data_IF_103410043602
#
_entry.id   IF_103410043602
#
_cell.length_a   1.000
_cell.length_b   1.000
_cell.length_c   1.000
_cell.angle_alpha   90.00
_cell.angle_beta   90.00
_cell.angle_gamma   90.00
#
_symmetry.space_group_name_H-M   'P 1'
#
loop_
_entity.id
_entity.type
_entity.pdbx_description
1 polymer ?
#
# COMPACT_ATOMS: atom_id res chain seq x y z
N UNK A 1 19.48 11.86 15.20
CA UNK A 1 18.25 11.72 15.52
C UNK A 1 17.19 11.91 13.70
N UNK A 2 18.26 12.28 13.08
CA UNK A 2 17.46 12.53 12.12
C UNK A 2 17.07 11.20 10.73
N UNK A 3 17.71 9.86 11.20
CA UNK A 3 17.83 9.01 10.56
C UNK A 3 17.02 8.10 10.74
N UNK A 4 16.01 7.95 11.95
CA UNK A 4 14.92 7.42 13.04
C UNK A 4 13.88 7.96 12.34
N UNK A 5 14.08 9.17 11.97
CA UNK A 5 12.42 10.11 11.50
C UNK A 5 12.33 9.67 10.31
N UNK A 6 13.60 9.64 9.31
CA UNK A 6 13.14 8.88 7.91
C UNK A 6 13.22 7.62 8.07
N UNK A 7 13.77 6.77 8.46
CA UNK A 7 13.26 5.00 8.64
C UNK A 7 11.52 5.26 9.26
N UNK A 8 11.23 5.95 10.34
CA UNK A 8 9.67 6.17 10.43
C UNK A 8 8.73 6.43 9.56
N UNK A 9 9.06 6.82 8.82
CA UNK A 9 8.49 7.74 7.34
C UNK A 9 8.59 6.92 6.52
N UNK A 10 9.82 5.94 5.98
CA UNK A 10 9.33 5.06 5.37
C UNK A 10 8.55 3.36 5.51
N UNK A 11 8.97 3.38 7.03
CA UNK A 11 7.93 2.48 7.52
C UNK A 11 6.65 2.97 7.29
N UNK A 12 5.74 4.20 7.78
CA UNK A 12 4.63 5.23 7.34
C UNK A 12 4.62 4.99 6.35
N UNK A 13 5.30 5.45 5.24
CA UNK A 13 4.73 5.29 3.52
C UNK A 13 4.14 3.80 3.10
N UNK A 14 5.02 2.74 3.74
CA UNK A 14 4.82 1.28 3.52
C UNK A 14 3.81 0.96 4.01
N UNK A 15 2.94 1.27 5.10
CA UNK A 15 2.07 1.00 6.34
C UNK A 15 1.01 1.88 5.87
N UNK A 16 0.99 3.16 5.35
CA UNK A 16 0.33 3.78 4.72
C UNK A 16 -0.39 3.13 3.20
N UNK A 17 0.79 2.95 2.51
CA UNK A 17 -0.20 2.08 1.07
C UNK A 17 -0.36 0.81 1.50
N UNK A 18 -0.09 0.12 2.47
CA UNK A 18 -0.37 -1.52 3.03
C UNK A 18 -2.11 -1.49 3.47
N UNK A 19 -2.35 0.03 4.10
CA UNK A 19 -3.74 -0.19 4.73
C UNK A 19 -4.60 0.79 3.10
N UNK A 20 -4.17 1.37 2.74
CA UNK A 20 -4.85 1.76 1.58
C UNK A 20 -5.37 0.30 0.29
N UNK A 21 -4.43 -0.20 0.50
CA UNK A 21 -4.81 -2.02 -0.21
C UNK A 21 -6.02 -2.51 0.49
N UNK A 22 -5.55 -2.14 1.93
CA UNK A 22 -6.27 -3.73 2.93
C UNK A 22 -7.61 -2.77 2.72
N UNK A 23 -7.76 -1.39 2.44
CA UNK A 23 -9.43 -0.46 2.72
C UNK A 23 -9.49 -0.83 0.93
N UNK A 24 -8.57 -0.73 0.10
CA UNK A 24 -9.29 -0.92 -1.20
C UNK A 24 -9.90 -2.64 -1.30
N UNK A 25 -9.35 -3.44 -0.74
CA UNK A 25 -9.55 -4.49 -0.88
C UNK A 25 -10.50 -4.92 0.17
N UNK A 26 -10.95 -4.35 1.40
CA UNK A 26 -12.23 -4.34 2.43
C UNK A 26 -13.26 -3.89 1.64
N UNK A 27 -13.31 -2.79 0.31
CA UNK A 27 -14.22 -2.56 -0.19
C UNK A 27 -14.54 -3.82 -0.87
N UNK A 28 -15.52 -4.74 -0.94
CA UNK A 28 -15.46 -5.43 -1.91
C UNK A 28 -16.87 -5.16 -2.65
N UNK A 29 -17.22 -4.24 -3.28
CA UNK A 29 -17.37 -3.50 -4.78
C UNK A 29 -16.80 -4.65 -5.77
N UNK A 30 -17.52 -4.67 -6.92
CA UNK A 30 -16.74 -4.84 -8.05
C UNK A 30 -15.84 -4.34 -8.60
N UNK A 31 -14.40 -4.07 -7.91
CA UNK A 31 -13.28 -3.13 -8.06
C UNK A 31 -13.48 -3.63 -9.92
N UNK A 32 -13.58 -2.95 -10.54
CA UNK A 32 -13.25 -3.00 -11.74
C UNK A 32 -11.72 -3.07 -12.27
N UNK A 33 -11.83 -3.92 -13.45
CA UNK A 33 -10.26 -4.73 -14.21
C UNK A 33 -9.17 -3.81 -13.39
N UNK A 34 -9.48 -2.68 -14.04
CA UNK A 34 -8.25 -1.58 -13.12
C UNK A 34 -7.74 -1.61 -11.71
N UNK A 35 -8.92 -1.59 -10.99
CA UNK A 35 -8.97 -1.42 -9.24
C UNK A 35 -8.37 -2.90 -8.80
N UNK A 36 -8.42 -4.28 -9.45
CA UNK A 36 -8.07 -4.96 -9.46
C UNK A 36 -6.59 -5.09 -9.59
N UNK A 37 -6.21 -4.59 -10.87
CA UNK A 37 -4.55 -4.77 -11.21
C UNK A 37 -4.13 -3.46 -10.64
N UNK A 38 -4.65 -2.32 -9.95
CA UNK A 38 -4.46 -1.20 -9.42
C UNK A 38 -3.91 -2.04 -7.66
N UNK A 39 -4.37 -2.65 -7.42
CA UNK A 39 -4.22 -3.27 -6.16
C UNK A 39 -3.20 -4.40 -6.17
N UNK A 40 -3.14 -5.39 -7.42
CA UNK A 40 -1.73 -6.12 -7.10
C UNK A 40 -0.80 -5.16 -7.64
N UNK A 41 -0.99 -4.01 -8.19
CA UNK A 41 0.51 -3.37 -8.62
C UNK A 41 0.63 -3.17 -7.22
N UNK A 42 0.08 -2.09 -6.55
CA UNK A 42 0.49 -1.44 -4.93
C UNK A 42 0.64 -3.08 -3.77
N UNK A 43 0.76 -4.10 -4.05
CA UNK A 43 0.64 -5.07 -3.14
C UNK A 43 2.36 -5.54 -3.95
N UNK A 44 2.56 -5.18 -5.23
CA UNK A 44 3.29 -5.70 -5.96
C UNK A 44 4.50 -4.86 -4.97
N UNK A 45 4.43 -3.51 -5.38
CA UNK A 45 5.17 -1.88 -5.59
C UNK A 45 5.42 -2.11 -3.59
N UNK A 46 4.29 -2.83 -2.63
CA UNK A 46 4.63 -3.04 -1.29
C UNK A 46 5.63 -3.71 -1.14
N UNK A 47 5.98 -4.86 -1.64
CA UNK A 47 6.39 -6.66 -1.63
C UNK A 47 7.48 -6.30 -2.23
N UNK A 48 8.23 -5.89 -3.30
CA UNK A 48 9.25 -5.36 -3.62
C UNK A 48 10.57 -4.45 -3.29
N UNK A 49 10.53 -4.62 -1.82
CA UNK A 49 11.55 -4.08 -1.13
C UNK A 49 13.02 -4.52 -1.72
#
# INVERSE_FOLDING_TARGET
MWEIKQQDLAKKDRLTKMRLLESLLAKKEPLDDYEEALKKKLIIECLSN
#
